data_IF_492379632970
#
_entry.id   IF_492379632970
#
_cell.length_a   1.000
_cell.length_b   1.000
_cell.length_c   1.000
_cell.angle_alpha   90.00
_cell.angle_beta   90.00
_cell.angle_gamma   90.00
#
_symmetry.space_group_name_H-M   'P 1'
#
loop_
_entity.id
_entity.type
_entity.pdbx_description
1 polymer ?
#
# COMPACT_ATOMS: atom_id res chain seq x y z
N UNK A 1 18.76 -8.39 18.89
CA UNK A 1 18.94 -7.83 17.69
C UNK A 1 17.60 -8.47 17.34
N UNK A 2 16.45 -7.78 17.29
CA UNK A 2 15.45 -7.84 16.78
C UNK A 2 15.95 -7.86 14.35
N UNK A 3 16.10 -8.97 14.45
CA UNK A 3 15.94 -9.19 13.29
C UNK A 3 14.87 -8.27 12.57
N UNK A 4 14.59 -7.59 11.61
CA UNK A 4 14.00 -7.13 11.02
C UNK A 4 12.68 -7.55 9.94
N UNK A 5 11.99 -9.05 10.67
CA UNK A 5 11.91 -10.26 9.33
C UNK A 5 10.93 -9.71 7.85
N UNK A 6 11.02 -8.34 7.71
CA UNK A 6 10.28 -7.56 6.87
C UNK A 6 11.45 -7.14 5.81
N UNK A 7 12.09 -7.08 5.84
CA UNK A 7 13.89 -7.27 5.57
C UNK A 7 13.74 -8.14 4.60
N UNK A 8 13.82 -9.53 5.51
CA UNK A 8 14.17 -10.82 4.56
C UNK A 8 13.30 -11.10 3.82
N UNK A 9 11.59 -10.79 3.45
CA UNK A 9 10.52 -10.84 3.00
C UNK A 9 10.88 -9.65 1.59
N UNK A 10 11.63 -8.81 1.48
CA UNK A 10 12.19 -7.88 0.64
C UNK A 10 12.01 -8.41 -0.87
N UNK A 11 12.65 -9.33 -0.86
CA UNK A 11 13.23 -10.24 -2.73
C UNK A 11 11.82 -10.22 -3.12
N UNK A 12 11.08 -11.21 -1.99
CA UNK A 12 9.75 -12.28 -2.57
C UNK A 12 9.04 -10.78 -2.58
N UNK A 13 8.62 -9.37 -2.15
CA UNK A 13 7.73 -8.58 -2.15
C UNK A 13 8.13 -7.51 -3.45
N UNK A 14 9.55 -7.48 -3.73
CA UNK A 14 9.72 -6.54 -4.77
C UNK A 14 9.54 -7.90 -6.10
N UNK A 15 9.66 -9.05 -6.47
CA UNK A 15 9.84 -9.81 -7.22
C UNK A 15 7.99 -9.74 -7.62
N UNK A 16 7.03 -9.51 -6.17
CA UNK A 16 5.56 -9.50 -6.77
C UNK A 16 4.93 -8.51 -7.14
N UNK A 17 5.82 -7.00 -6.46
CA UNK A 17 5.16 -6.09 -6.68
C UNK A 17 3.96 -5.36 -8.41
N UNK A 18 4.30 -5.94 -9.09
CA UNK A 18 3.26 -6.06 -10.23
C UNK A 18 2.03 -6.35 -9.46
N UNK A 19 2.23 -7.78 -9.98
CA UNK A 19 1.13 -8.27 -9.07
C UNK A 19 0.39 -8.17 -7.76
N UNK A 20 1.22 -7.39 -6.98
CA UNK A 20 0.36 -6.22 -6.07
C UNK A 20 -0.15 -5.29 -6.05
N UNK A 21 0.31 -4.52 -7.38
CA UNK A 21 -0.43 -3.38 -7.76
C UNK A 21 -1.80 -3.74 -8.18
N UNK A 22 -1.37 -4.69 -9.19
CA UNK A 22 -2.68 -5.55 -10.09
C UNK A 22 -3.85 -5.70 -9.20
N UNK A 23 -3.54 -6.10 -8.24
CA UNK A 23 -4.51 -6.88 -7.01
C UNK A 23 -4.92 -5.72 -6.32
N UNK A 24 -4.44 -4.81 -6.34
CA UNK A 24 -4.71 -3.40 -5.50
C UNK A 24 -5.31 -2.71 -6.19
N UNK A 25 -5.45 -2.58 -7.48
CA UNK A 25 -6.15 -2.04 -8.50
C UNK A 25 -7.45 -2.63 -8.89
N UNK A 26 -7.43 -3.95 -8.76
CA UNK A 26 -8.93 -4.60 -9.11
C UNK A 26 -9.60 -4.94 -7.45
N UNK A 27 -8.95 -4.72 -6.98
CA UNK A 27 -9.91 -4.79 -5.61
C UNK A 27 -10.09 -3.55 -4.89
N UNK A 28 -9.72 -1.98 -5.97
CA UNK A 28 -10.09 -0.71 -5.26
C UNK A 28 -11.24 -0.32 -6.24
N UNK A 29 -10.91 -0.84 -7.51
CA UNK A 29 -12.15 -0.88 -8.54
C UNK A 29 -13.22 -1.58 -8.42
N UNK A 30 -13.25 -2.97 -7.83
CA UNK A 30 -14.20 -3.25 -7.50
C UNK A 30 -15.54 -2.66 -6.17
N UNK A 31 -14.04 -1.99 -5.35
CA UNK A 31 -14.89 -1.40 -4.00
C UNK A 31 -15.67 -0.35 -4.64
N UNK A 32 -14.67 0.74 -5.49
CA UNK A 32 -15.24 2.09 -5.82
C UNK A 32 -14.94 2.46 -7.09
N UNK A 33 -16.01 1.89 -7.97
CA UNK A 33 -15.25 1.64 -9.09
C UNK A 33 -15.78 3.35 -10.09
N UNK A 34 -16.29 4.12 -9.72
CA UNK A 34 -15.95 5.70 -9.88
C UNK A 34 -14.49 6.11 -9.88
N UNK A 35 -13.54 5.18 -8.81
CA UNK A 35 -12.54 5.91 -9.09
C UNK A 35 -11.47 5.63 -10.63
N UNK A 36 -12.43 4.58 -11.02
CA UNK A 36 -11.51 4.08 -12.51
C UNK A 36 -11.00 5.55 -13.51
N UNK A 37 -11.89 6.55 -13.10
CA UNK A 37 -12.06 7.69 -14.24
C UNK A 37 -11.23 8.83 -13.49
N UNK A 38 -10.20 7.97 -12.37
CA UNK A 38 -9.28 9.13 -12.45
C UNK A 38 -7.74 8.49 -12.71
N UNK A 39 -7.93 7.71 -13.51
CA UNK A 39 -6.78 6.79 -13.51
C UNK A 39 -6.05 6.60 -15.46
N UNK A 40 -7.06 7.24 -15.96
CA UNK A 40 -7.10 7.53 -17.55
C UNK A 40 -5.77 6.91 -18.35
N UNK A 41 -5.29 7.63 -19.26
CA UNK A 41 -4.01 7.10 -19.84
C UNK A 41 -2.71 6.46 -19.26
N UNK A 42 -2.93 7.06 -17.81
CA UNK A 42 -1.44 6.49 -17.15
C UNK A 42 -1.26 5.80 -15.98
N UNK A 43 -2.28 5.13 -16.29
CA UNK A 43 -2.52 3.90 -15.30
C UNK A 43 -1.55 2.94 -15.27
N UNK A 44 -0.87 2.23 -16.24
CA UNK A 44 0.58 1.45 -15.96
C UNK A 44 1.87 2.37 -15.51
N UNK A 45 1.52 3.61 -15.66
CA UNK A 45 2.97 4.09 -14.94
C UNK A 45 2.78 4.36 -13.57
N UNK A 46 1.47 4.31 -12.75
CA UNK A 46 0.56 4.75 -11.76
C UNK A 46 0.94 3.19 -10.99
N UNK A 47 0.89 1.95 -11.93
CA UNK A 47 1.32 0.55 -10.81
C UNK A 47 2.81 0.73 -10.91
N UNK A 48 3.11 1.14 -10.99
CA UNK A 48 5.16 1.38 -11.25
C UNK A 48 5.20 2.35 -9.80
N UNK A 49 5.04 2.76 -10.04
CA UNK A 49 4.42 3.91 -8.82
C UNK A 49 4.21 3.34 -7.74
N UNK A 50 3.34 2.69 -7.61
CA UNK A 50 2.80 2.49 -6.25
C UNK A 50 3.64 0.85 -6.25
N UNK A 51 4.05 0.03 -6.85
CA UNK A 51 4.95 -0.97 -6.84
C UNK A 51 6.37 -0.31 -5.77
N UNK A 52 6.49 0.88 -6.14
CA UNK A 52 7.78 1.06 -5.64
C UNK A 52 7.53 1.95 -4.44
N UNK A 53 6.43 2.32 -3.87
CA UNK A 53 5.67 2.47 -2.64
C UNK A 53 5.59 1.65 -1.76
N UNK A 54 5.66 0.27 -2.40
CA UNK A 54 5.02 -0.99 -1.28
C UNK A 54 6.43 -1.35 -0.96
N UNK A 55 7.83 -1.31 -1.58
CA UNK A 55 8.58 -1.60 -1.31
C UNK A 55 9.89 -0.78 -0.45
N UNK A 56 9.51 0.54 -0.74
CA UNK A 56 9.51 1.75 0.56
C UNK A 56 9.03 1.80 1.44
N UNK A 57 7.22 1.18 1.96
CA UNK A 57 7.21 0.47 2.85
C UNK A 57 8.14 -0.29 3.47
N UNK A 58 8.03 -1.23 3.02
CA UNK A 58 9.08 -2.41 3.12
C UNK A 58 10.46 -2.01 3.80
N UNK A 59 10.70 -1.25 3.49
CA UNK A 59 12.38 -0.87 3.84
C UNK A 59 12.02 -0.19 5.41
N UNK A 60 11.05 0.80 5.45
CA UNK A 60 10.71 1.52 6.63
C UNK A 60 10.13 0.89 7.68
N UNK A 61 9.51 -0.43 7.82
CA UNK A 61 9.31 -1.24 8.45
C UNK A 61 10.25 -1.29 9.38
N UNK A 62 9.31 -1.01 10.63
CA UNK A 62 10.45 -0.30 11.85
C UNK A 62 11.02 0.99 12.53
N UNK A 63 10.79 1.69 11.43
CA UNK A 63 11.15 3.53 11.48
C UNK A 63 9.71 4.14 11.08
N UNK A 64 9.05 4.52 12.72
CA UNK A 64 8.05 5.32 12.52
C UNK A 64 7.78 6.62 11.66
N UNK A 65 8.99 7.15 12.00
CA UNK A 65 9.31 8.72 11.48
C UNK A 65 9.27 8.29 9.81
N UNK A 66 10.00 7.45 9.09
CA UNK A 66 10.07 7.35 7.79
C UNK A 66 8.53 6.65 7.73
N UNK A 67 7.63 6.13 8.36
CA UNK A 67 5.84 5.81 7.66
C UNK A 67 5.66 7.05 7.98
N UNK A 68 5.69 7.99 8.70
CA UNK A 68 4.97 9.07 8.72
C UNK A 68 4.83 10.15 7.65
N UNK A 69 6.53 10.46 7.33
CA UNK A 69 6.98 10.72 6.19
C UNK A 69 6.33 10.82 4.51
N UNK A 70 5.94 9.04 4.78
CA UNK A 70 5.55 8.68 3.98
C UNK A 70 4.07 9.23 3.53
N UNK A 71 3.28 8.68 5.07
CA UNK A 71 1.86 9.13 5.26
C UNK A 71 1.77 10.59 4.21
N UNK A 72 2.38 11.96 5.09
CA UNK A 72 2.79 13.57 4.53
C UNK A 72 2.45 13.39 3.34
N UNK A 73 4.00 12.40 3.04
CA UNK A 73 3.34 12.97 0.91
C UNK A 73 2.85 12.72 0.46
N UNK A 74 1.65 11.60 0.73
CA UNK A 74 0.72 10.50 0.02
C UNK A 74 -0.15 11.68 0.27
N UNK A 75 -1.10 12.05 1.75
CA UNK A 75 -1.51 12.72 1.77
C UNK A 75 -1.78 13.78 1.07
N UNK A 76 -0.43 14.97 0.72
CA UNK A 76 -0.48 16.51 -0.46
C UNK A 76 -0.72 15.53 -1.67
N UNK A 77 -0.35 14.67 -2.15
CA UNK A 77 -0.10 14.24 -3.63
C UNK A 77 -1.89 14.13 -3.72
N UNK A 78 -2.27 13.11 -2.75
CA UNK A 78 -3.84 12.77 -2.72
C UNK A 78 -4.69 13.90 -3.13
N UNK A 79 -4.34 15.16 -1.86
CA UNK A 79 -5.17 16.32 -2.02
C UNK A 79 -5.86 16.86 -2.93
N UNK A 80 -4.90 17.18 -3.89
CA UNK A 80 -4.79 17.74 -5.44
C UNK A 80 -5.71 16.91 -6.15
N UNK A 81 -6.66 15.47 -5.72
CA UNK A 81 -7.17 15.15 -6.48
C UNK A 81 -8.66 14.95 -5.70
N UNK A 82 -8.38 15.56 -4.50
CA UNK A 82 -9.84 15.88 -4.26
C UNK A 82 -9.91 14.50 -3.28
N UNK A 83 -9.68 13.14 -3.02
CA UNK A 83 -9.22 12.02 -2.00
C UNK A 83 -9.28 12.65 -0.58
N UNK A 84 -10.92 11.80 -0.11
CA UNK A 84 -11.30 11.94 1.16
C UNK A 84 -10.54 10.98 1.91
N UNK A 85 -10.81 10.87 3.49
CA UNK A 85 -10.29 10.19 4.44
C UNK A 85 -10.98 8.98 4.53
N UNK A 86 -12.44 9.00 3.55
CA UNK A 86 -13.30 7.88 3.43
C UNK A 86 -12.81 6.85 2.38
N UNK A 87 -12.35 7.54 1.53
CA UNK A 87 -11.31 7.05 -0.11
C UNK A 87 -10.22 6.18 0.44
N UNK A 88 -9.67 6.65 1.46
CA UNK A 88 -8.59 6.14 2.09
C UNK A 88 -8.92 5.16 3.05
N UNK A 89 -10.16 4.97 3.63
CA UNK A 89 -10.65 3.54 3.92
C UNK A 89 -11.13 2.35 3.01
N UNK A 90 -11.15 2.62 1.98
CA UNK A 90 -11.47 1.64 0.51
C UNK A 90 -10.11 1.14 0.17
N UNK A 91 -9.18 2.71 0.33
CA UNK A 91 -7.87 1.88 -0.51
C UNK A 91 -6.95 1.00 0.90
N UNK A 92 -7.62 1.37 1.85
CA UNK A 92 -6.73 0.40 2.66
C UNK A 92 -7.40 -0.61 2.67
N UNK A 93 -8.56 -0.85 2.10
CA UNK A 93 -9.22 -2.29 2.34
C UNK A 93 -8.72 -3.25 1.24
N UNK A 94 -8.49 -2.32 -0.12
CA UNK A 94 -7.79 -2.89 -1.49
C UNK A 94 -6.70 -3.23 -1.09
N UNK A 95 -5.77 -2.50 -0.44
CA UNK A 95 -3.90 -3.05 -0.46
C UNK A 95 -4.15 -3.59 0.73
N UNK A 96 -4.87 -4.36 1.54
CA UNK A 96 -5.17 -5.73 2.36
C UNK A 96 -4.88 -6.80 1.40
N UNK A 97 -6.47 -6.90 0.96
CA UNK A 97 -6.97 -7.87 -0.06
C UNK A 97 -5.14 -8.28 -1.12
N UNK A 98 -4.70 -7.27 -1.52
CA UNK A 98 -3.40 -7.02 -2.70
C UNK A 98 -2.38 -8.03 -1.83
N UNK A 99 -1.77 -7.46 -0.77
CA UNK A 99 -1.46 -8.53 -0.05
C UNK A 99 -1.54 -9.56 0.70
N UNK A 100 -2.39 -9.93 0.89
CA UNK A 100 -3.06 -11.24 1.45
C UNK A 100 -2.90 -12.17 0.23
N UNK A 101 -3.72 -11.84 -1.12
CA UNK A 101 -3.48 -12.47 -1.81
C UNK A 101 -2.14 -12.75 -3.23
N UNK A 102 -1.37 -12.11 -2.69
CA UNK A 102 -0.03 -11.95 -3.61
C UNK A 102 1.13 -12.33 -2.56
N UNK A 103 0.70 -12.14 -1.67
CA UNK A 103 2.01 -13.11 -0.54
C UNK A 103 1.81 -14.24 0.11
N UNK A 104 0.69 -14.74 0.27
CA UNK A 104 0.05 -15.70 1.28
C UNK A 104 0.76 -17.01 1.10
N UNK A 105 1.30 -17.51 -0.05
CA UNK A 105 2.14 -18.79 -0.93
C UNK A 105 3.38 -18.49 -0.45
N UNK A 106 4.16 -17.07 -0.46
CA UNK A 106 5.35 -17.03 0.08
C UNK A 106 5.85 -16.83 0.99
N UNK A 107 4.70 -16.26 1.54
CA UNK A 107 5.48 -15.97 3.22
C UNK A 107 4.48 -16.36 4.35
N UNK A 108 5.21 -16.73 5.16
CA UNK A 108 4.65 -17.20 6.79
C UNK A 108 3.42 -16.38 7.55
N UNK A 109 2.48 -17.51 8.12
CA UNK A 109 1.14 -16.18 8.12
C UNK A 109 1.83 -15.04 9.37
N UNK A 110 3.23 -15.29 10.08
CA UNK A 110 3.56 -14.18 11.03
C UNK A 110 3.54 -12.85 10.21
N UNK A 111 5.10 -12.84 8.52
CA UNK A 111 5.68 -12.21 8.12
C UNK A 111 4.00 -11.62 7.21
N UNK A 112 2.98 -12.31 6.76
CA UNK A 112 2.07 -11.64 5.62
C UNK A 112 1.12 -10.47 7.03
N UNK A 113 1.18 -11.45 8.43
CA UNK A 113 0.07 -10.32 9.43
C UNK A 113 0.93 -9.09 10.04
N UNK A 114 2.18 -8.96 9.71
CA UNK A 114 3.32 -7.94 9.86
C UNK A 114 2.84 -7.11 8.79
N UNK A 115 3.31 -7.34 7.35
CA UNK A 115 3.20 -6.38 6.23
C UNK A 115 1.44 -6.20 6.42
N UNK A 116 0.50 -6.82 6.68
CA UNK A 116 -0.73 -6.16 6.54
C UNK A 116 -1.00 -4.92 7.55
N UNK A 117 -0.62 -5.13 8.98
CA UNK A 117 0.25 -4.52 10.29
C UNK A 117 0.86 -3.16 9.81
N UNK A 118 1.67 -3.67 9.05
CA UNK A 118 1.96 -1.78 8.43
C UNK A 118 1.83 -1.21 7.34
N UNK A 119 1.02 -1.46 6.35
CA UNK A 119 0.04 -1.17 5.45
C UNK A 119 -1.10 -0.23 6.55
N UNK A 120 -1.46 -1.10 7.27
CA UNK A 120 -3.07 -0.90 7.98
C UNK A 120 -2.45 0.81 8.79
N UNK A 121 -1.07 0.14 9.15
CA UNK A 121 -0.66 1.81 10.00
C UNK A 121 -0.09 2.78 9.47
N UNK A 122 -0.01 2.65 7.96
CA UNK A 122 0.12 3.98 7.36
C UNK A 122 -0.70 4.19 6.67
N UNK A 123 -1.88 3.59 6.27
CA UNK A 123 -3.25 3.93 5.75
C UNK A 123 -4.37 4.78 7.18
N UNK A 124 -4.32 4.15 8.45
CA UNK A 124 -4.52 5.29 9.35
C UNK A 124 -3.54 6.85 9.92
N UNK A 125 -2.60 6.40 9.31
CA UNK A 125 -1.65 7.85 9.33
C UNK A 125 -2.37 9.01 8.45
N UNK A 126 -2.77 8.45 7.02
CA UNK A 126 -3.23 9.30 5.82
C UNK A 126 -4.45 9.34 5.98
N UNK A 127 -5.50 8.88 6.84
CA UNK A 127 -6.46 8.95 7.35
C UNK A 127 -6.95 10.00 8.31
N UNK A 128 -5.56 10.01 9.11
CA UNK A 128 -5.72 10.98 10.51
C UNK A 128 -5.61 12.53 9.95
N UNK A 129 -4.50 12.44 9.40
CA UNK A 129 -3.78 13.37 8.10
C UNK A 129 -4.54 14.04 7.00
N UNK A 130 -5.89 13.59 6.84
CA UNK A 130 -6.59 14.04 5.93
C UNK A 130 -8.06 14.87 5.89
N UNK A 131 -8.28 14.45 7.53
CA UNK A 131 -9.09 15.00 8.98
C UNK A 131 -8.73 16.77 9.26
#
# INVERSE_FOLDING_TARGET
>A
MLTNDLCETLPLVFQNKARIADRFYQAMFRLAPETRAHFGGGFGEQKSVFAMLIVKIAQSAGNPDALEQIARHMVEVHRRHGISAADFRIAGRALREALESSLSEGLTVRQLARWTRVADTLIQRMIALSD
#
